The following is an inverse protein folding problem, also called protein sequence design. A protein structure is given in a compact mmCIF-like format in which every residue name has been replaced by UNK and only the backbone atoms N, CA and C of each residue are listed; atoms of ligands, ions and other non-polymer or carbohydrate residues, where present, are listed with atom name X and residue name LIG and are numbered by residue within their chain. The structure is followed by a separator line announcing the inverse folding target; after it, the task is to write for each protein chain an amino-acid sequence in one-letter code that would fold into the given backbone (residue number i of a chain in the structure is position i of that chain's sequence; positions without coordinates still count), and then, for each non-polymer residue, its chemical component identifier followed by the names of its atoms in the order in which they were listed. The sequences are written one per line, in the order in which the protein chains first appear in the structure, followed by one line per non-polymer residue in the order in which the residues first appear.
data_IF_027317300371
#
_entry.id   IF_027317300371
#
_cell.length_a   1.000
_cell.length_b   1.000
_cell.length_c   1.000
_cell.angle_alpha   90.00
_cell.angle_beta   90.00
_cell.angle_gamma   90.00
#
_symmetry.space_group_name_H-M   'P 1'
#
loop_
_entity.id
_entity.type
_entity.pdbx_description
1 polymer ?
#
# COMPACT_ATOMS: atom_id res chain seq x y z
N UNK A 1 -39.71 11.61 -59.41
CA UNK A 1 -39.47 10.80 -58.14
C UNK A 1 -38.03 11.18 -56.90
N UNK A 2 -38.25 11.91 -56.14
CA UNK A 2 -37.22 12.64 -54.86
C UNK A 2 -37.24 12.10 -53.94
N UNK A 3 -35.83 11.29 -53.68
CA UNK A 3 -35.03 11.55 -52.39
C UNK A 3 -35.68 10.92 -51.06
N UNK A 4 -36.60 10.28 -51.01
CA UNK A 4 -36.76 10.29 -49.84
C UNK A 4 -35.86 8.88 -48.78
N UNK A 5 -35.47 7.75 -49.53
CA UNK A 5 -34.62 7.50 -48.68
C UNK A 5 -33.26 7.45 -48.05
N UNK A 6 -32.71 8.63 -48.33
CA UNK A 6 -31.67 9.48 -47.44
C UNK A 6 -32.10 9.33 -45.89
N UNK A 7 -33.25 10.34 -45.82
CA UNK A 7 -33.76 10.61 -44.51
C UNK A 7 -34.35 9.30 -43.89
N UNK A 8 -34.93 8.35 -44.42
CA UNK A 8 -34.86 7.12 -43.80
C UNK A 8 -33.70 6.37 -43.01
N UNK A 9 -33.11 5.88 -44.35
CA UNK A 9 -32.04 5.87 -43.82
C UNK A 9 -31.31 6.53 -42.31
N UNK A 10 -30.93 7.92 -42.69
CA UNK A 10 -30.22 8.07 -41.84
C UNK A 10 -31.22 8.22 -40.10
N UNK A 11 -32.45 8.05 -40.17
CA UNK A 11 -33.24 8.20 -39.01
C UNK A 11 -33.17 6.54 -38.62
N UNK A 12 -32.59 5.47 -39.26
CA UNK A 12 -32.00 3.95 -38.87
C UNK A 12 -30.98 4.20 -38.28
N UNK A 13 -30.19 4.67 -38.68
CA UNK A 13 -28.78 4.56 -38.30
C UNK A 13 -28.84 5.53 -36.82
N UNK A 14 -29.67 6.75 -36.79
CA UNK A 14 -29.66 7.13 -35.60
C UNK A 14 -30.16 6.40 -34.52
N UNK A 15 -30.92 5.72 -34.90
CA UNK A 15 -31.85 4.66 -33.59
C UNK A 15 -30.54 3.61 -33.68
N UNK A 16 -29.83 3.23 -34.45
CA UNK A 16 -29.04 2.05 -33.95
C UNK A 16 -27.78 2.47 -33.24
N UNK A 17 -27.62 3.90 -33.53
CA UNK A 17 -26.42 4.86 -33.10
C UNK A 17 -27.03 5.08 -31.35
N UNK A 18 -28.20 5.55 -30.93
CA UNK A 18 -28.32 5.86 -29.95
C UNK A 18 -28.91 4.70 -28.79
N UNK A 19 -29.06 3.15 -29.61
CA UNK A 19 -28.92 1.91 -29.17
C UNK A 19 -27.98 1.24 -28.33
N UNK A 20 -26.41 1.64 -29.50
CA UNK A 20 -25.63 1.39 -29.06
C UNK A 20 -25.16 2.44 -28.13
N UNK A 21 -25.51 3.22 -27.78
CA UNK A 21 -24.93 4.55 -26.87
C UNK A 21 -25.37 4.16 -25.49
N UNK A 22 -26.60 3.46 -25.39
CA UNK A 22 -27.31 2.98 -24.52
C UNK A 22 -26.67 1.99 -23.33
N UNK A 23 -26.18 1.34 -24.55
CA UNK A 23 -25.57 0.02 -23.52
C UNK A 23 -23.99 0.47 -23.16
N UNK A 24 -23.56 0.81 -24.40
CA UNK A 24 -22.02 1.38 -24.30
C UNK A 24 -21.72 2.20 -22.80
N UNK A 25 -22.24 3.31 -22.93
CA UNK A 25 -22.51 4.34 -21.73
C UNK A 25 -21.99 3.86 -20.20
N UNK A 26 -23.54 3.06 -19.83
CA UNK A 26 -23.39 2.00 -18.23
C UNK A 26 -22.31 1.35 -18.32
N UNK A 27 -21.76 0.47 -19.57
CA UNK A 27 -20.93 -0.90 -19.66
C UNK A 27 -19.56 -0.24 -19.05
N UNK A 28 -19.21 1.23 -19.38
CA UNK A 28 -17.86 2.37 -19.35
C UNK A 28 -17.65 2.51 -17.76
N UNK A 29 -19.25 3.27 -17.29
CA UNK A 29 -19.14 3.36 -16.09
C UNK A 29 -18.75 2.09 -15.07
N UNK A 30 -19.23 0.61 -15.11
CA UNK A 30 -18.82 -0.03 -14.77
C UNK A 30 -17.57 -0.55 -14.05
N UNK A 31 -17.28 -0.72 -16.01
CA UNK A 31 -15.25 -0.93 -16.14
C UNK A 31 -14.69 -0.40 -15.48
N UNK A 32 -15.10 1.31 -15.43
CA UNK A 32 -14.08 2.11 -14.82
C UNK A 32 -14.10 2.25 -13.33
N UNK A 33 -15.10 1.93 -12.93
CA UNK A 33 -15.24 1.13 -11.33
C UNK A 33 -14.59 0.30 -11.20
N UNK A 34 -14.41 -0.79 -11.88
CA UNK A 34 -13.86 -2.01 -11.66
C UNK A 34 -12.62 -1.72 -11.66
N UNK A 35 -11.69 -1.04 -12.67
CA UNK A 35 -10.80 -0.72 -12.80
C UNK A 35 -9.97 0.00 -11.60
N UNK A 36 -10.71 0.65 -10.96
CA UNK A 36 -10.46 1.58 -9.69
C UNK A 36 -10.57 0.64 -8.70
N UNK A 37 -11.23 0.03 -7.85
CA UNK A 37 -11.69 -1.20 -7.42
C UNK A 37 -10.29 -1.79 -7.04
N UNK A 38 -9.84 -2.74 -8.60
CA UNK A 38 -8.55 -3.43 -8.76
C UNK A 38 -7.43 -2.29 -8.22
N UNK A 39 -7.08 -1.28 -8.66
CA UNK A 39 -5.50 -0.65 -8.07
C UNK A 39 -5.93 -0.84 -6.53
N UNK A 40 -6.93 -0.55 -5.67
CA UNK A 40 -6.73 -0.15 -4.09
C UNK A 40 -6.19 -1.47 -3.31
N UNK A 41 -6.89 -2.66 -4.11
CA UNK A 41 -6.04 -4.30 -3.52
C UNK A 41 -5.11 -4.38 -3.63
N UNK A 42 -4.55 -4.09 -4.93
CA UNK A 42 -3.35 -4.24 -5.64
C UNK A 42 -2.29 -2.98 -4.39
N UNK A 43 -2.82 -2.12 -3.94
CA UNK A 43 -1.87 -1.25 -3.18
C UNK A 43 -1.74 -2.03 -1.64
N UNK A 44 -2.83 -2.25 -1.08
CA UNK A 44 -3.14 -2.84 0.05
C UNK A 44 -1.83 -4.54 -0.24
N UNK A 45 -2.15 -5.14 -0.86
CA UNK A 45 -1.56 -6.18 -1.00
C UNK A 45 -0.03 -6.01 -0.73
N UNK A 46 0.75 -5.06 -1.65
CA UNK A 46 1.43 -4.90 -1.65
C UNK A 46 2.03 -4.21 0.09
N UNK A 47 1.33 -3.10 0.39
CA UNK A 47 1.48 -2.49 1.61
C UNK A 47 1.44 -3.88 2.80
N UNK A 48 0.76 -4.72 2.81
CA UNK A 48 0.68 -5.63 3.82
C UNK A 48 1.71 -7.11 3.42
N UNK A 49 2.37 -7.09 2.25
CA UNK A 49 3.73 -7.97 1.91
C UNK A 49 4.73 -6.85 2.64
N UNK A 50 5.12 -5.84 2.45
CA UNK A 50 5.92 -4.88 3.03
C UNK A 50 6.10 -4.78 4.44
N UNK A 51 4.66 -4.50 5.05
CA UNK A 51 4.95 -4.96 6.67
C UNK A 51 5.02 -6.49 7.21
N UNK A 52 4.50 -7.40 6.48
CA UNK A 52 4.72 -8.49 6.96
C UNK A 52 6.87 -8.50 6.57
N UNK A 53 6.85 -8.26 5.53
CA UNK A 53 8.43 -8.45 5.29
C UNK A 53 9.63 -8.08 6.13
N UNK A 54 9.03 -6.46 7.02
CA UNK A 54 9.83 -5.88 7.59
C UNK A 54 9.66 -6.46 9.15
N UNK A 55 8.31 -7.09 9.35
CA UNK A 55 8.41 -7.12 11.04
C UNK A 55 9.35 -8.46 10.87
N UNK A 56 8.87 -9.74 9.63
CA UNK A 56 9.80 -10.96 9.97
C UNK A 56 11.18 -10.74 9.88
N UNK A 57 11.74 -9.80 8.93
CA UNK A 57 12.86 -9.75 8.70
C UNK A 57 13.68 -8.91 10.34
N UNK A 58 13.05 -8.67 10.89
CA UNK A 58 12.89 -7.73 12.34
C UNK A 58 13.20 -8.82 13.51
N UNK A 59 12.42 -9.30 13.27
CA UNK A 59 12.38 -10.51 14.22
C UNK A 59 13.79 -11.30 13.72
N UNK A 60 14.24 -11.92 12.25
CA UNK A 60 15.16 -12.71 12.21
C UNK A 60 16.31 -11.96 12.62
N UNK A 61 16.68 -10.77 12.34
CA UNK A 61 17.56 -9.73 12.73
C UNK A 61 17.92 -9.99 14.18
N UNK A 62 17.08 -9.34 14.90
CA UNK A 62 16.30 -9.63 16.48
C UNK A 62 17.49 -10.91 17.16
N UNK A 63 17.09 -12.42 16.67
CA UNK A 63 17.36 -13.14 17.11
C UNK A 63 18.64 -13.91 16.64
N UNK A 64 19.47 -12.96 15.79
CA UNK A 64 20.66 -13.17 15.23
C UNK A 64 21.56 -12.60 15.81
N UNK A 65 21.08 -11.41 16.68
CA UNK A 65 22.11 -10.89 18.05
C UNK A 65 22.56 -9.43 17.09
N UNK A 66 22.99 -8.86 17.91
CA UNK A 66 24.11 -6.92 18.15
C UNK A 66 25.49 -8.39 17.18
N UNK A 67 25.85 -7.42 15.93
CA UNK A 67 25.35 -6.33 15.34
C UNK A 67 24.44 -6.50 14.04
N UNK A 68 23.73 -8.19 14.42
CA UNK A 68 23.35 -8.36 12.61
C UNK A 68 22.55 -7.14 12.17
N UNK A 69 22.74 -7.07 10.50
CA UNK A 69 21.91 -6.34 9.84
C UNK A 69 21.79 -6.99 8.23
N UNK A 70 20.37 -6.84 8.16
CA UNK A 70 19.16 -7.01 6.80
C UNK A 70 18.96 -5.83 5.84
N UNK A 71 19.66 -5.67 4.81
CA UNK A 71 18.51 -4.79 3.65
C UNK A 71 17.96 -5.54 3.25
N UNK A 72 16.72 -4.79 2.56
CA UNK A 72 15.67 -5.22 2.06
C UNK A 72 15.40 -4.55 1.16
N UNK A 73 15.24 -4.34 -0.23
CA UNK A 73 14.97 -3.91 -1.03
C UNK A 73 13.38 -4.29 -1.76
N UNK A 74 12.76 -3.40 -1.48
CA UNK A 74 11.49 -3.10 -1.50
C UNK A 74 10.91 -2.21 -2.52
N UNK A 75 9.86 -2.45 -3.14
CA UNK A 75 9.16 -1.16 -3.57
C UNK A 75 7.73 -0.59 -2.96
N UNK A 76 7.75 0.69 -2.50
CA UNK A 76 7.14 1.33 -2.07
C UNK A 76 5.90 1.85 -2.94
N UNK A 77 4.61 1.31 -2.55
CA UNK A 77 3.56 1.49 -3.53
C UNK A 77 3.32 3.09 -3.26
N UNK A 78 2.46 3.67 -4.19
CA UNK A 78 1.91 5.00 -4.23
C UNK A 78 0.81 5.05 -3.17
N UNK A 79 1.13 6.55 -2.38
CA UNK A 79 -0.42 6.90 -1.39
C UNK A 79 -0.11 6.36 0.29
N UNK A 80 1.58 5.95 0.17
CA UNK A 80 1.45 5.91 2.10
C UNK A 80 1.58 7.34 2.41
N UNK A 81 0.68 7.52 3.56
CA UNK A 81 0.59 8.80 3.96
C UNK A 81 1.74 8.78 5.04
N UNK A 82 1.48 7.98 6.33
CA UNK A 82 2.22 7.93 7.15
C UNK A 82 2.66 6.53 7.26
N UNK A 83 3.88 6.20 8.15
CA UNK A 83 4.59 5.02 9.03
C UNK A 83 4.89 5.52 10.31
N UNK A 84 4.61 4.62 11.25
CA UNK A 84 5.57 4.95 12.49
C UNK A 84 5.56 3.77 13.20
N UNK A 85 6.26 3.72 14.25
CA UNK A 85 6.01 2.39 15.00
C UNK A 85 5.60 2.75 16.30
N UNK A 86 4.83 1.89 17.21
CA UNK A 86 3.84 1.98 18.36
C UNK A 86 4.70 0.96 19.00
N UNK A 87 5.56 1.68 20.16
CA UNK A 87 6.47 0.77 20.62
C UNK A 87 6.32 0.90 22.45
N UNK A 88 6.46 0.27 23.31
CA UNK A 88 6.23 -0.05 24.87
C UNK A 88 7.09 -1.01 25.37
N UNK A 89 8.08 -0.91 25.19
CA UNK A 89 9.34 -1.76 26.02
C UNK A 89 9.14 -1.95 27.44
N UNK A 90 8.76 -1.29 28.44
CA UNK A 90 8.72 -1.06 29.59
C UNK A 90 7.69 -1.20 30.39
N UNK A 91 6.45 -1.37 29.41
CA UNK A 91 5.21 -1.64 30.11
C UNK A 91 4.90 -3.08 29.84
N UNK A 92 3.90 -3.53 30.91
CA UNK A 92 3.11 -4.92 30.46
C UNK A 92 1.67 -4.56 30.31
N UNK A 93 1.06 -5.48 29.33
CA UNK A 93 1.73 -6.15 28.01
C UNK A 93 3.00 -5.20 26.95
N UNK A 94 3.66 -5.48 27.12
CA UNK A 94 4.92 -4.89 25.67
C UNK A 94 3.58 -5.17 24.38
N UNK A 95 4.21 -3.44 23.75
CA UNK A 95 3.29 -3.46 22.95
C UNK A 95 4.35 -3.28 21.72
N UNK A 96 4.55 -3.85 19.96
CA UNK A 96 5.60 -3.35 19.15
C UNK A 96 4.77 -3.67 17.96
N UNK A 97 4.45 -2.63 17.32
CA UNK A 97 3.39 -2.62 16.48
C UNK A 97 4.52 -1.47 14.87
N UNK A 98 4.11 -2.27 13.84
CA UNK A 98 4.21 -1.33 12.67
C UNK A 98 2.94 -0.94 11.91
N UNK A 99 2.86 0.45 12.05
CA UNK A 99 1.55 1.02 11.66
C UNK A 99 2.09 1.71 10.06
N UNK A 100 0.98 1.42 9.32
CA UNK A 100 1.13 1.87 8.11
C UNK A 100 -0.31 2.75 7.62
N UNK A 101 0.04 3.81 7.22
CA UNK A 101 -1.46 4.34 7.08
C UNK A 101 -1.15 4.62 5.65
N UNK A 102 -2.67 4.95 4.84
CA UNK A 102 -2.38 4.93 3.49
C UNK A 102 -3.28 5.99 2.97
N UNK A 103 -3.96 6.40 1.83
CA UNK A 103 -5.17 6.51 1.12
C UNK A 103 -5.37 5.64 0.21
N UNK A 104 -7.03 4.80 0.72
CA UNK A 104 -7.80 4.50 -0.02
C UNK A 104 -9.05 5.19 -1.05
N UNK A 105 -9.36 4.68 -2.22
CA UNK A 105 -10.83 5.63 -2.06
C UNK A 105 -11.98 5.87 -1.11
N UNK A 106 -11.75 4.91 -0.44
CA UNK A 106 -12.93 5.16 1.22
C UNK A 106 -12.30 5.74 2.06
N UNK A 107 -11.22 6.16 2.41
CA UNK A 107 -10.51 7.23 2.58
C UNK A 107 -9.31 6.69 3.34
N UNK A 108 -8.69 7.24 4.31
CA UNK A 108 -7.44 6.71 5.49
C UNK A 108 -7.94 5.18 5.85
N UNK A 109 -6.85 3.83 5.59
CA UNK A 109 -6.76 3.29 6.15
C UNK A 109 -5.49 2.82 7.09
N UNK A 110 -5.70 2.15 7.80
CA UNK A 110 -4.67 1.64 8.57
C UNK A 110 -4.28 0.21 8.69
N UNK A 111 -2.96 -0.04 8.29
CA UNK A 111 -2.82 -1.32 8.65
C UNK A 111 -1.70 -1.55 9.48
N UNK A 112 -2.05 -2.50 10.79
CA UNK A 112 -1.11 -2.81 11.89
C UNK A 112 -0.45 -4.04 11.96
N UNK A 113 0.90 -4.45 11.95
CA UNK A 113 1.61 -5.19 11.89
C UNK A 113 1.95 -5.26 13.36
N UNK A 114 2.00 -6.74 14.25
CA UNK A 114 2.58 -7.05 15.34
C UNK A 114 3.80 -8.03 15.48
N UNK A 115 4.79 -7.16 16.15
CA UNK A 115 6.31 -8.14 16.34
C UNK A 115 6.30 -8.33 17.46
N UNK A 116 7.18 -9.36 17.37
CA UNK A 116 7.76 -10.06 18.65
C UNK A 116 8.47 -9.80 19.20
N UNK A 117 9.26 -8.71 18.81
CA UNK A 117 10.54 -8.46 18.80
C UNK A 117 10.47 -6.83 18.87
N UNK A 118 11.65 -5.99 20.12
CA UNK A 118 11.41 -4.72 20.28
C UNK A 118 11.90 -3.84 19.02
N UNK A 119 11.03 -3.38 18.03
CA UNK A 119 11.29 -2.41 17.07
C UNK A 119 11.00 -1.47 17.41
N UNK A 120 12.17 -0.34 16.63
CA UNK A 120 11.86 0.97 16.75
C UNK A 120 11.96 1.60 15.14
N UNK A 121 11.40 2.75 14.81
CA UNK A 121 11.94 3.72 13.54
C UNK A 121 11.30 4.54 13.52
N UNK A 122 11.89 5.51 12.67
CA UNK A 122 11.57 6.89 12.60
C UNK A 122 11.84 6.92 10.81
N UNK A 123 10.40 7.41 10.33
CA UNK A 123 10.32 7.48 8.56
C UNK A 123 9.92 9.24 8.08
N UNK A 124 10.50 9.40 7.08
CA UNK A 124 10.45 10.81 6.73
C UNK A 124 9.72 10.99 5.53
N UNK A 125 8.71 11.98 5.42
CA UNK A 125 8.05 11.57 4.22
C UNK A 125 9.02 11.54 2.28
N UNK A 126 10.21 11.59 2.69
CA UNK A 126 10.95 11.25 1.70
C UNK A 126 11.39 9.25 1.22
N UNK A 127 11.62 9.20 2.82
CA UNK A 127 11.60 7.27 2.93
C UNK A 127 9.74 7.14 2.53
N UNK A 128 8.77 7.24 2.51
CA UNK A 128 7.40 7.19 2.46
C UNK A 128 7.18 7.02 0.66
N UNK A 129 7.88 7.96 -0.25
CA UNK A 129 7.57 7.92 -1.06
C UNK A 129 7.84 6.78 -2.30
N UNK A 130 6.53 7.11 -3.33
CA UNK A 130 6.54 6.01 -4.17
C UNK A 130 7.85 5.56 -4.85
N UNK A 131 8.51 3.98 -5.21
CA UNK A 131 9.58 3.57 -6.03
C UNK A 131 10.14 2.51 -4.96
N UNK A 132 11.23 2.05 -5.83
CA UNK A 132 12.19 1.28 -4.86
C UNK A 132 13.09 1.95 -3.71
N UNK A 133 12.53 1.67 -2.43
CA UNK A 133 13.55 1.72 -0.80
C UNK A 133 14.44 0.45 -0.45
N UNK A 134 15.69 0.95 0.17
CA UNK A 134 16.18 0.18 0.81
C UNK A 134 15.96 0.44 1.91
N UNK A 135 15.44 -0.97 2.91
CA UNK A 135 14.72 -1.05 4.43
C UNK A 135 15.92 -1.50 4.88
N UNK A 136 16.47 -1.05 5.50
CA UNK A 136 17.93 -1.83 6.56
C UNK A 136 17.35 -1.69 7.76
N UNK A 137 17.71 -3.13 8.48
CA UNK A 137 17.28 -3.61 9.86
C UNK A 137 18.26 -3.75 10.72
N UNK A 138 18.39 -3.31 11.61
CA UNK A 138 19.92 -3.16 12.63
C UNK A 138 19.89 -3.86 13.83
N UNK A 139 19.92 -5.02 14.13
CA UNK A 139 20.27 -5.33 15.69
C UNK A 139 21.12 -4.16 16.62
N UNK A 140 20.36 -3.57 17.34
CA UNK A 140 21.16 -2.30 18.36
C UNK A 140 20.83 -3.05 19.81
N UNK A 141 21.63 -1.96 20.46
CA UNK A 141 21.30 -2.35 21.92
C UNK A 141 21.23 -0.84 23.01
N UNK A 142 20.04 -0.69 23.38
CA UNK A 142 20.38 0.71 24.37
C UNK A 142 21.45 0.55 25.34
N UNK A 143 21.70 1.58 25.70
CA UNK A 143 22.49 1.72 27.66
C UNK A 143 22.11 1.07 28.35
N UNK A 144 20.72 1.29 28.49
CA UNK A 144 19.81 -0.11 29.38
C UNK A 144 20.52 -1.30 29.06
N UNK A 145 20.92 -1.99 28.27
CA UNK A 145 21.05 -3.56 28.03
C UNK A 145 20.22 -4.04 27.19
N UNK A 146 18.91 -3.18 26.32
CA UNK A 146 17.25 -3.98 25.31
C UNK A 146 17.98 -3.87 24.46
N UNK A 147 18.14 -5.05 24.08
CA UNK A 147 18.03 -5.02 22.26
C UNK A 147 16.82 -4.81 21.56
N UNK A 148 16.83 -4.29 20.24
CA UNK A 148 15.99 -3.89 19.72
C UNK A 148 16.60 -3.88 18.13
N UNK A 149 15.50 -3.78 17.29
CA UNK A 149 16.12 -3.46 15.80
C UNK A 149 15.07 -2.04 15.45
N UNK A 150 16.22 -1.39 14.78
CA UNK A 150 16.04 -0.08 14.34
C UNK A 150 15.75 -0.54 13.03
N UNK A 151 14.80 0.30 12.29
CA UNK A 151 14.28 -0.02 10.84
C UNK A 151 14.33 1.34 10.18
N UNK A 152 15.29 2.04 9.44
CA UNK A 152 15.45 2.90 8.70
C UNK A 152 15.08 2.64 7.23
N UNK A 153 14.48 3.80 6.16
CA UNK A 153 14.32 3.16 4.80
C UNK A 153 15.22 4.53 4.34
N UNK A 154 15.95 4.09 3.14
CA UNK A 154 16.41 5.30 1.78
C UNK A 154 15.81 5.00 0.19
#
# INVERSE_FOLDING_TARGET
MKKRGRAQAAMEYILVASLLLLVFVPTTIIFLSHIRSSSDELTMSKLDKLGHDIVNNAEEVYYQGVPARITLRENMPNGVKRMYVLNNWTRTPAVNQLIIVYNSKEGEQELVFDSRVNINGTFSNESLSKGIKNIILNANRTQSGITYVSITIR
#
